data_IF_735971862696
#
_entry.id   IF_735971862696
#
_cell.length_a   1.000
_cell.length_b   1.000
_cell.length_c   1.000
_cell.angle_alpha   90.00
_cell.angle_beta   90.00
_cell.angle_gamma   90.00
#
_symmetry.space_group_name_H-M   'P 1'
#
loop_
_entity.id
_entity.type
_entity.pdbx_description
1 polymer ?
#
# COMPACT_ATOMS: atom_id res chain seq x y z
N UNK A 1 -18.14 2.08 -0.23
CA UNK A 1 -17.40 3.50 -0.21
C UNK A 1 -19.16 4.49 0.41
N UNK A 2 -18.65 5.71 0.56
CA UNK A 2 -20.11 6.88 0.70
C UNK A 2 -19.12 8.03 0.22
N UNK A 3 -20.15 8.94 -0.54
CA UNK A 3 -19.84 10.53 -0.72
C UNK A 3 -20.60 11.26 0.43
N UNK A 4 -20.09 12.01 1.56
CA UNK A 4 -20.72 12.96 2.24
C UNK A 4 -20.40 14.44 2.47
N UNK A 5 -20.98 15.67 1.99
CA UNK A 5 -20.11 16.67 2.27
C UNK A 5 -18.67 16.96 1.33
N UNK A 6 -18.87 16.88 0.03
CA UNK A 6 -18.04 16.31 -1.06
C UNK A 6 -16.98 16.06 -1.13
N UNK A 7 -16.96 14.62 -0.20
CA UNK A 7 -15.78 13.87 0.16
C UNK A 7 -16.01 12.51 -0.13
N UNK A 8 -15.04 11.59 -0.58
CA UNK A 8 -15.52 10.18 -1.19
C UNK A 8 -14.69 9.57 -0.20
N UNK A 9 -15.75 8.57 0.47
CA UNK A 9 -14.90 7.76 1.56
C UNK A 9 -14.88 6.14 1.15
N UNK A 10 -13.48 5.80 1.46
CA UNK A 10 -13.45 4.31 0.71
C UNK A 10 -13.18 3.38 2.73
N UNK A 11 -13.77 2.78 2.79
CA UNK A 11 -13.47 1.83 3.92
C UNK A 11 -13.22 0.55 3.07
N UNK A 12 -12.16 -0.11 4.08
CA UNK A 12 -11.56 -1.58 4.14
C UNK A 12 -11.17 -1.44 2.98
N UNK A 13 -9.91 -0.51 2.11
CA UNK A 13 -9.68 -0.30 1.10
C UNK A 13 -9.37 -1.77 0.43
N UNK A 14 -9.52 -2.09 -0.99
CA UNK A 14 -8.79 -3.44 -1.38
C UNK A 14 -7.90 -3.06 -2.48
N UNK A 15 -7.01 -3.40 -2.91
CA UNK A 15 -6.07 -3.34 -4.73
C UNK A 15 -7.21 -3.41 -5.90
N UNK A 16 -8.40 -3.76 -5.21
CA UNK A 16 -9.13 -3.53 -6.76
C UNK A 16 -10.04 -2.11 -6.71
N UNK A 17 -9.91 -1.55 -5.25
CA UNK A 17 -10.24 -0.15 -5.42
C UNK A 17 -8.67 1.23 -6.05
N UNK A 18 -7.61 0.48 -6.76
CA UNK A 18 -7.05 1.44 -7.36
C UNK A 18 -7.43 1.58 -8.58
N UNK A 19 -7.09 2.86 -8.69
CA UNK A 19 -7.41 3.49 -10.10
C UNK A 19 -7.38 5.08 -10.12
N UNK A 20 -7.91 6.03 -11.34
CA UNK A 20 -8.21 6.90 -11.15
C UNK A 20 -9.37 7.77 -10.71
N UNK A 21 -9.77 8.40 -9.68
CA UNK A 21 -10.50 8.65 -9.58
C UNK A 21 -10.84 10.40 -10.04
N UNK A 22 -12.50 10.97 -10.44
CA UNK A 22 -12.63 11.82 -10.64
C UNK A 22 -14.03 12.59 -9.80
N UNK A 23 -13.18 13.64 -8.81
CA UNK A 23 -14.17 14.19 -8.20
C UNK A 23 -15.04 15.51 -9.60
N UNK A 24 -16.33 15.21 -9.63
CA UNK A 24 -17.33 16.11 -10.66
C UNK A 24 -18.11 16.76 -9.87
N UNK A 25 -18.40 17.84 -10.31
CA UNK A 25 -19.03 19.37 -9.67
C UNK A 25 -19.81 19.72 -11.41
N UNK A 26 -21.37 19.40 -11.25
CA UNK A 26 -22.55 19.52 -11.84
C UNK A 26 -23.46 20.67 -11.95
N UNK A 27 -23.52 21.58 -12.80
CA UNK A 27 -24.95 22.49 -12.82
C UNK A 27 -25.83 21.94 -13.59
N UNK A 28 -26.85 22.90 -14.16
CA UNK A 28 -27.72 22.74 -15.27
C UNK A 28 -27.15 23.18 -16.32
N UNK A 29 -26.40 24.09 -16.23
CA UNK A 29 -25.30 24.50 -17.24
C UNK A 29 -23.72 24.17 -17.80
N UNK A 30 -23.36 23.53 -16.63
CA UNK A 30 -22.15 23.10 -17.00
C UNK A 30 -21.98 21.91 -15.95
N UNK A 31 -20.31 21.45 -16.44
CA UNK A 31 -19.79 20.38 -15.50
C UNK A 31 -18.33 20.70 -15.56
N UNK A 32 -17.74 20.83 -14.27
CA UNK A 32 -16.05 20.83 -14.31
C UNK A 32 -15.88 19.10 -13.50
N UNK A 33 -14.66 19.00 -13.73
CA UNK A 33 -14.22 17.71 -13.17
C UNK A 33 -12.49 18.24 -12.80
N UNK A 34 -11.98 16.80 -11.54
CA UNK A 34 -10.33 17.16 -10.70
C UNK A 34 -10.35 15.62 -11.33
N UNK A 35 -9.11 15.16 -11.35
CA UNK A 35 -8.62 13.76 -11.04
C UNK A 35 -7.74 13.66 -10.29
N UNK A 36 -7.59 12.59 -9.74
CA UNK A 36 -6.80 11.98 -8.69
C UNK A 36 -6.13 10.41 -9.09
N UNK A 37 -5.21 9.94 -9.32
CA UNK A 37 -4.33 8.44 -9.22
C UNK A 37 -4.66 7.96 -7.55
N UNK A 38 -5.80 7.37 -7.02
CA UNK A 38 -5.39 5.77 -5.96
C UNK A 38 -4.81 5.09 -6.28
N UNK A 39 -3.43 5.35 -6.02
CA UNK A 39 -2.65 3.89 -5.95
C UNK A 39 -2.41 3.27 -4.22
N UNK A 40 -3.23 2.05 -4.21
CA UNK A 40 -3.53 0.80 -2.90
C UNK A 40 -1.97 0.39 -2.88
N UNK A 41 -1.02 0.34 -1.67
CA UNK A 41 -0.17 -0.37 -1.88
C UNK A 41 -0.23 -1.16 -0.14
N UNK A 42 0.12 -2.71 -0.35
CA UNK A 42 0.26 -3.65 0.48
C UNK A 42 1.62 -3.25 1.64
N UNK A 43 1.48 -4.02 2.33
CA UNK A 43 2.47 -4.54 3.54
C UNK A 43 3.25 -5.28 2.68
N UNK A 44 4.94 -5.21 2.90
CA UNK A 44 5.74 -5.97 2.03
C UNK A 44 5.58 -7.59 2.70
N UNK A 45 5.47 -8.28 1.64
CA UNK A 45 5.32 -9.86 1.86
C UNK A 45 6.19 -10.38 2.66
N UNK A 46 6.20 -11.57 3.35
CA UNK A 46 7.15 -12.26 4.54
C UNK A 46 8.31 -11.72 3.95
N UNK A 47 9.65 -11.80 4.70
CA UNK A 47 10.84 -12.34 4.27
C UNK A 47 10.70 -13.97 3.76
N UNK A 48 11.53 -14.47 2.50
CA UNK A 48 11.28 -15.62 1.97
C UNK A 48 12.41 -16.69 2.39
N UNK A 49 13.39 -15.63 2.31
CA UNK A 49 14.62 -16.32 2.95
C UNK A 49 15.60 -16.06 3.93
N UNK A 50 15.78 -16.68 5.48
CA UNK A 50 16.63 -15.95 5.79
C UNK A 50 18.12 -16.42 5.79
N UNK A 51 19.42 -16.05 5.66
CA UNK A 51 20.37 -16.34 5.57
C UNK A 51 21.02 -16.51 7.24
N UNK A 52 22.02 -17.58 7.89
CA UNK A 52 22.91 -17.57 8.64
C UNK A 52 24.04 -17.02 8.62
N UNK A 53 24.58 -16.19 9.02
CA UNK A 53 26.47 -16.21 8.92
C UNK A 53 27.15 -16.34 10.59
N UNK A 54 28.58 -16.12 10.26
CA UNK A 54 28.98 -16.27 11.88
C UNK A 54 28.78 -16.80 12.12
N UNK A 55 28.81 -18.53 12.32
CA UNK A 55 28.29 -19.56 13.06
C UNK A 55 29.15 -19.83 14.29
N UNK A 56 30.47 -19.33 14.10
CA UNK A 56 31.24 -19.53 15.46
C UNK A 56 30.32 -18.27 16.71
N UNK A 57 30.04 -18.13 16.44
CA UNK A 57 29.47 -16.76 17.33
C UNK A 57 28.35 -17.56 18.48
N UNK A 58 27.61 -18.53 17.56
CA UNK A 58 26.48 -19.56 18.16
C UNK A 58 26.96 -19.71 19.60
N UNK A 59 28.81 -20.03 19.74
CA UNK A 59 29.30 -20.46 20.79
C UNK A 59 29.18 -19.36 22.18
N UNK A 60 28.63 -18.40 21.56
CA UNK A 60 28.77 -17.14 22.54
C UNK A 60 27.19 -16.79 22.70
N UNK A 61 26.48 -17.38 22.17
CA UNK A 61 24.75 -17.48 22.20
C UNK A 61 24.39 -15.65 21.34
N UNK A 62 25.50 -15.29 20.43
CA UNK A 62 25.07 -14.70 19.35
C UNK A 62 25.02 -15.30 17.82
N UNK A 63 24.36 -15.00 17.08
CA UNK A 63 23.40 -14.99 15.60
C UNK A 63 23.58 -13.62 15.00
N UNK A 64 24.35 -14.20 13.65
CA UNK A 64 24.24 -12.81 12.66
C UNK A 64 22.94 -13.92 11.25
N UNK A 65 21.75 -12.75 11.60
CA UNK A 65 20.60 -13.46 10.72
C UNK A 65 21.29 -11.82 9.04
N UNK A 66 20.93 -12.47 7.95
CA UNK A 66 20.75 -11.55 6.75
C UNK A 66 19.58 -11.94 5.77
N UNK A 67 19.05 -10.95 4.90
CA UNK A 67 17.80 -11.37 4.01
C UNK A 67 18.02 -10.31 2.94
N UNK A 68 17.40 -10.39 1.72
CA UNK A 68 16.97 -9.68 0.88
C UNK A 68 15.50 -9.66 0.99
N UNK A 69 15.10 -8.19 0.05
CA UNK A 69 13.33 -8.70 -0.08
C UNK A 69 12.74 -9.67 -0.54
N UNK A 70 11.94 -9.72 -0.72
CA UNK A 70 11.22 -10.54 -1.50
C UNK A 70 11.06 -9.51 -3.18
N UNK A 71 11.11 -9.55 -4.27
CA UNK A 71 10.07 -9.47 -5.29
C UNK A 71 8.85 -9.27 -5.38
#
# INVERSE_FOLDING_TARGET
>A
YFIEDGRLVIHSLDYSDQGNYSCVASTELDVVESRAQLLVVGSPGPVPRLVLSDLHLLTQSQVRVSWSPAE
#
